data_IF_469015113493
#
_entry.id   IF_469015113493
#
_cell.length_a   1.000
_cell.length_b   1.000
_cell.length_c   1.000
_cell.angle_alpha   90.00
_cell.angle_beta   90.00
_cell.angle_gamma   90.00
#
_symmetry.space_group_name_H-M   'P 1'
#
loop_
_entity.id
_entity.type
_entity.pdbx_description
1 polymer ?
#
# COMPACT_ATOMS: atom_id res chain seq x y z
N UNK A 1 9.07 10.33 4.43
CA UNK A 1 7.51 9.87 3.94
C UNK A 1 6.87 8.29 4.01
N UNK A 2 5.95 7.93 4.69
CA UNK A 2 5.78 6.02 4.48
C UNK A 2 4.65 6.32 3.89
N UNK A 3 5.15 4.80 2.67
CA UNK A 3 4.49 4.58 1.01
C UNK A 3 3.72 2.69 1.76
N UNK A 4 2.58 2.81 1.59
CA UNK A 4 1.97 1.34 2.08
C UNK A 4 1.91 0.74 0.50
N UNK A 5 2.33 -0.65 0.39
CA UNK A 5 2.12 -1.26 -0.72
C UNK A 5 1.63 -2.64 -0.25
N UNK A 6 0.90 -3.09 -1.31
CA UNK A 6 -0.56 -3.83 -1.21
C UNK A 6 0.50 -5.07 -1.64
N UNK A 7 0.16 -6.17 -0.92
CA UNK A 7 1.15 -7.30 -0.85
C UNK A 7 0.27 -8.92 -0.83
N UNK A 8 0.68 -9.54 -1.53
CA UNK A 8 -0.23 -11.01 -1.10
C UNK A 8 0.60 -12.03 0.53
N UNK A 9 1.21 -11.33 1.18
CA UNK A 9 1.53 -12.27 2.04
C UNK A 9 2.80 -11.07 2.89
N UNK A 10 3.17 -11.84 4.24
CA UNK A 10 3.95 -11.00 5.14
C UNK A 10 5.11 -10.78 4.56
N UNK A 11 5.70 -11.81 3.97
CA UNK A 11 7.18 -11.52 3.25
C UNK A 11 8.13 -10.47 3.20
N UNK A 12 9.07 -10.18 3.53
CA UNK A 12 10.20 -9.23 2.70
C UNK A 12 9.59 -9.48 0.67
N UNK A 13 10.24 -11.14 0.86
CA UNK A 13 9.93 -11.65 -0.98
C UNK A 13 8.61 -11.73 -1.43
N UNK A 14 7.77 -10.80 -0.80
CA UNK A 14 6.06 -11.49 -1.70
C UNK A 14 6.27 -10.18 -2.51
N UNK A 15 5.39 -10.99 -3.38
CA UNK A 15 4.45 -10.07 -4.98
C UNK A 15 4.01 -8.97 -4.38
N UNK A 16 3.76 -7.92 -5.19
CA UNK A 16 2.51 -6.74 -4.40
C UNK A 16 1.23 -7.96 -5.29
N UNK A 17 -0.18 -6.71 -4.59
CA UNK A 17 -0.99 -7.26 -5.07
C UNK A 17 -1.40 -6.35 -6.26
N UNK A 18 -1.95 -7.63 -7.04
CA UNK A 18 -2.74 -6.31 -8.12
C UNK A 18 -3.90 -5.50 -7.04
N UNK A 19 -4.78 -6.02 -6.04
CA UNK A 19 -6.04 -5.05 -5.82
C UNK A 19 -6.01 -4.68 -4.71
N UNK A 20 -5.67 -3.41 -4.79
CA UNK A 20 -5.42 -2.82 -3.08
C UNK A 20 -6.84 -2.98 -1.89
N UNK A 21 -7.61 -3.19 -2.20
CA UNK A 21 -8.82 -3.22 -1.44
C UNK A 21 -8.70 -4.93 -0.74
N UNK A 22 -8.27 -5.81 -2.07
CA UNK A 22 -8.16 -7.52 -1.46
C UNK A 22 -7.32 -7.94 -1.01
N UNK A 23 -6.57 -6.97 -0.87
CA UNK A 23 -4.74 -7.72 -0.61
C UNK A 23 -4.67 -8.51 1.11
N UNK A 24 -4.04 -9.11 1.37
CA UNK A 24 -4.01 -9.62 2.12
C UNK A 24 -3.25 -8.62 3.29
N UNK A 25 -2.12 -8.14 3.10
CA UNK A 25 -1.66 -7.64 3.86
C UNK A 25 -0.72 -5.76 3.32
N UNK A 26 -0.12 -4.89 4.02
CA UNK A 26 0.45 -4.18 3.82
C UNK A 26 1.48 -3.86 3.57
N UNK A 27 2.66 -3.56 3.68
CA UNK A 27 4.14 -3.04 3.70
C UNK A 27 4.29 -1.72 3.61
N UNK A 28 4.22 -1.06 5.33
CA UNK A 28 4.37 0.05 5.14
C UNK A 28 6.25 0.93 5.09
N UNK A 29 6.41 1.30 4.18
CA UNK A 29 7.72 1.34 4.37
C UNK A 29 8.54 3.41 4.34
N UNK A 30 8.68 3.48 5.36
CA UNK A 30 9.36 4.63 6.07
C UNK A 30 10.77 4.80 5.39
N UNK A 31 10.82 5.94 4.34
CA UNK A 31 12.01 6.14 3.77
C UNK A 31 12.87 7.14 4.30
N UNK A 32 12.31 7.80 5.54
CA UNK A 32 13.56 8.48 6.39
C UNK A 32 13.91 7.46 7.44
N UNK A 33 13.38 6.48 8.36
CA UNK A 33 13.93 5.41 9.12
C UNK A 33 14.37 4.36 8.05
N UNK A 34 14.61 3.78 7.04
CA UNK A 34 14.50 3.02 6.25
C UNK A 34 13.85 1.76 7.01
N UNK A 35 12.70 1.63 7.47
CA UNK A 35 11.97 0.62 8.26
C UNK A 35 11.13 0.17 7.70
N UNK A 36 10.87 -1.13 7.54
CA UNK A 36 9.35 -1.56 6.43
C UNK A 36 8.28 -2.01 7.74
N UNK A 37 6.93 -1.69 8.41
CA UNK A 37 5.98 -1.95 9.45
C UNK A 37 5.14 -3.32 8.14
N UNK A 38 5.25 -4.07 8.57
CA UNK A 38 3.75 -5.19 7.91
C UNK A 38 2.76 -5.24 8.49
N UNK A 39 1.66 -4.70 8.17
CA UNK A 39 0.10 -4.78 9.06
C UNK A 39 -0.77 -6.20 7.62
N UNK A 40 -1.75 -6.42 8.90
CA UNK A 40 -2.79 -6.86 8.00
C UNK A 40 -3.70 -6.11 7.11
N UNK A 41 -4.54 -6.64 6.15
CA UNK A 41 -5.25 -5.75 5.60
C UNK A 41 -6.61 -5.28 6.50
N UNK A 42 -6.98 -4.21 7.25
CA UNK A 42 -7.78 -4.29 8.41
C UNK A 42 -9.53 -4.50 7.73
N UNK A 43 -9.44 -4.87 6.16
CA UNK A 43 -10.84 -4.87 6.20
C UNK A 43 -10.96 -6.49 5.40
N UNK A 44 -10.31 -7.14 5.98
CA UNK A 44 -10.23 -8.94 5.66
C UNK A 44 -11.62 -9.18 6.47
N UNK A 45 -12.88 -9.69 5.65
CA UNK A 45 -13.83 -10.85 6.33
C UNK A 45 -14.50 -9.30 6.51
N UNK A 46 -14.37 -8.06 6.49
CA UNK A 46 -15.34 -7.02 6.38
C UNK A 46 -16.53 -7.35 5.10
N UNK A 47 -17.76 -6.98 5.33
CA UNK A 47 -18.68 -6.61 4.04
C UNK A 47 -18.95 -5.11 3.84
N UNK A 48 -18.65 -4.71 2.43
CA UNK A 48 -19.50 -3.45 2.40
C UNK A 48 -18.07 -2.58 2.01
N UNK A 49 -18.37 -1.25 2.60
CA UNK A 49 -16.73 -0.26 1.83
C UNK A 49 -15.94 -0.57 2.25
N UNK A 50 -14.81 -1.47 1.83
CA UNK A 50 -13.77 -1.50 2.47
C UNK A 50 -12.78 -0.52 2.46
N UNK A 51 -13.04 0.31 1.32
CA UNK A 51 -12.21 1.60 1.35
C UNK A 51 -11.79 2.38 2.58
N UNK A 52 -12.98 2.74 2.86
CA UNK A 52 -13.01 3.67 4.09
C UNK A 52 -12.11 2.86 5.29
N UNK A 53 -12.37 1.80 5.79
CA UNK A 53 -11.33 0.97 6.90
C UNK A 53 -9.92 1.01 6.52
N UNK A 54 -9.62 0.55 5.13
CA UNK A 54 -8.32 0.52 4.70
C UNK A 54 -7.71 2.05 4.77
N UNK A 55 -8.13 3.32 4.44
CA UNK A 55 -8.08 4.39 3.95
C UNK A 55 -7.94 4.90 5.48
N UNK A 56 -8.75 4.58 6.63
CA UNK A 56 -8.70 5.04 8.42
C UNK A 56 -7.02 4.99 8.53
N UNK A 57 -7.18 3.65 8.51
CA UNK A 57 -6.01 3.14 8.86
C UNK A 57 -4.72 3.40 8.36
N UNK A 58 -4.47 3.72 7.06
CA UNK A 58 -3.29 4.26 6.49
C UNK A 58 -2.81 5.54 6.83
N UNK A 59 -4.62 6.67 6.80
CA UNK A 59 -3.86 7.94 7.84
C UNK A 59 -3.66 7.71 9.12
N UNK A 60 -4.16 6.57 10.26
CA UNK A 60 -3.80 7.15 11.35
C UNK A 60 -2.21 6.34 11.36
N UNK A 61 -1.58 5.85 10.31
CA UNK A 61 -0.08 5.23 10.69
C UNK A 61 0.60 6.92 9.67
N UNK A 62 0.20 7.57 9.05
CA UNK A 62 0.39 8.45 8.28
C UNK A 62 1.48 8.40 7.29
N UNK A 63 0.66 7.25 6.40
CA UNK A 63 1.36 7.13 5.17
C UNK A 63 0.44 8.09 4.20
N UNK A 64 1.49 8.42 3.22
CA UNK A 64 0.92 9.74 2.63
C UNK A 64 1.27 9.36 0.91
N UNK A 65 1.97 7.81 0.74
CA UNK A 65 1.58 6.99 -0.75
C UNK A 65 1.45 5.92 -0.53
N UNK A 66 0.44 5.39 -1.92
CA UNK A 66 0.31 4.02 -1.94
C UNK A 66 0.87 3.51 -3.22
N UNK A 67 0.66 1.86 -2.81
CA UNK A 67 1.44 1.47 -4.22
C UNK A 67 0.35 0.19 -4.30
N UNK A 68 0.01 -0.39 -5.63
CA UNK A 68 -0.75 -1.22 -5.97
C UNK A 68 -1.20 -1.93 -7.49
N UNK A 69 -1.49 -2.90 -8.19
CA UNK A 69 -1.76 -2.69 -9.50
C UNK A 69 -2.44 -2.60 -10.08
N UNK A 70 -3.71 -2.15 -8.72
CA UNK A 70 -5.37 -1.53 -9.67
C UNK A 70 -5.52 -0.80 -8.24
N UNK A 71 -6.50 0.05 -8.28
CA UNK A 71 -7.40 0.36 -7.72
C UNK A 71 -8.97 0.81 -7.89
N UNK A 72 -10.31 0.50 -6.97
CA UNK A 72 -11.20 1.08 -7.29
C UNK A 72 -11.30 1.88 -7.04
N UNK A 73 -12.69 2.69 -7.83
CA UNK A 73 -12.86 3.54 -7.98
C UNK A 73 -13.41 4.61 -6.98
N UNK A 74 -13.85 3.80 -6.18
CA UNK A 74 -14.09 4.52 -4.77
C UNK A 74 -13.26 4.78 -3.73
N UNK A 75 -11.86 3.83 -4.23
CA UNK A 75 -10.85 3.71 -3.28
C UNK A 75 -10.15 5.23 -3.77
N UNK A 76 -10.18 5.46 -4.95
CA UNK A 76 -9.25 6.62 -5.56
C UNK A 76 -9.83 7.96 -5.28
N UNK A 77 -11.21 7.79 -5.13
CA UNK A 77 -11.82 9.59 -4.59
C UNK A 77 -11.56 9.58 -2.67
N UNK A 78 -11.43 8.78 -2.26
CA UNK A 78 -11.01 8.29 -0.86
C UNK A 78 -9.65 8.91 -0.35
N UNK A 79 -8.38 8.19 -1.60
CA UNK A 79 -7.04 8.38 -1.32
C UNK A 79 -6.69 10.18 -1.72
N UNK A 80 -7.84 10.68 -2.91
CA UNK A 80 -7.87 12.06 -3.38
C UNK A 80 -8.22 13.04 -2.67
N UNK A 81 -9.07 12.78 -1.70
CA UNK A 81 -9.73 13.86 -1.08
C UNK A 81 -8.75 13.26 0.87
N UNK A 82 -7.71 12.91 1.05
CA UNK A 82 -7.06 12.85 2.08
C UNK A 82 -5.34 13.26 1.23
N UNK A 83 -5.20 13.01 0.27
CA UNK A 83 -4.30 13.87 -0.45
C UNK A 83 -2.47 12.68 -0.13
N UNK A 84 -3.73 11.32 -0.24
CA UNK A 84 -2.45 10.55 -0.59
C UNK A 84 -2.13 9.95 -1.72
N UNK A 85 -0.73 9.88 -2.16
CA UNK A 85 -1.03 9.64 -3.66
C UNK A 85 -0.80 8.58 -3.66
N UNK A 86 -1.54 7.93 -5.19
CA UNK A 86 -1.49 6.79 -5.82
C UNK A 86 -0.98 6.51 -6.53
N UNK A 87 0.15 4.72 -6.84
CA UNK A 87 0.32 4.85 -7.62
C UNK A 87 0.36 3.53 -8.17
N UNK A 88 0.03 3.17 -9.54
CA UNK A 88 -0.56 2.12 -10.25
C UNK A 88 0.41 1.39 -10.97
N UNK A 89 1.23 0.19 -10.09
CA UNK A 89 2.36 -0.50 -10.93
C UNK A 89 1.77 -1.32 -11.91
N UNK A 90 2.15 -1.12 -13.17
CA UNK A 90 1.93 -2.38 -14.32
C UNK A 90 2.27 -3.58 -13.90
N UNK A 91 3.20 -3.63 -13.56
CA UNK A 91 3.79 -5.25 -13.14
C UNK A 91 3.47 -6.14 -11.84
N UNK A 92 2.87 -6.92 -11.82
CA UNK A 92 2.05 -7.30 -10.40
C UNK A 92 3.32 -8.76 -10.20
N UNK A 93 3.90 -8.67 -11.09
CA UNK A 93 5.13 -9.95 -10.90
C UNK A 93 6.41 -9.50 -10.01
N UNK A 94 6.45 -7.53 -9.42
CA UNK A 94 7.40 -7.31 -8.59
C UNK A 94 7.11 -7.42 -7.37
N UNK A 95 8.67 -7.50 -6.47
CA UNK A 95 8.53 -7.76 -5.26
C UNK A 95 8.54 -6.81 -4.36
N UNK A 96 7.77 -6.48 -3.49
CA UNK A 96 7.72 -5.48 -2.58
C UNK A 96 9.41 -5.34 -2.03
N UNK A 97 10.38 -5.93 -2.11
CA UNK A 97 12.08 -5.55 -1.96
C UNK A 97 12.23 -4.62 -3.11
N UNK A 98 11.25 -5.15 -4.55
CA UNK A 98 12.00 -4.44 -5.44
C UNK A 98 11.55 -3.04 -5.26
N UNK A 99 10.32 -2.64 -5.44
CA UNK A 99 9.20 -0.97 -5.34
C UNK A 99 10.31 -0.31 -3.86
N UNK A 100 10.56 -1.07 -2.88
CA UNK A 100 11.73 -0.49 -1.85
C UNK A 100 12.64 -0.09 -2.40
N UNK A 101 13.40 -0.94 -3.22
CA UNK A 101 14.73 -0.15 -3.88
C UNK A 101 14.87 1.04 -4.34
N UNK A 102 13.42 0.77 -5.62
CA UNK A 102 12.97 1.92 -6.36
C UNK A 102 12.82 2.99 -5.56
N UNK A 103 12.00 3.07 -4.62
CA UNK A 103 12.16 4.07 -3.79
C UNK A 103 13.37 5.10 -3.25
N UNK A 104 14.59 3.87 -2.64
CA UNK A 104 15.02 4.53 -2.10
C UNK A 104 16.24 5.48 -3.28
N UNK A 105 16.24 5.02 -4.59
CA UNK A 105 17.11 5.39 -5.76
C UNK A 105 16.67 6.86 -5.92
N UNK A 106 15.60 6.56 -5.92
CA UNK A 106 14.13 8.20 -6.27
C UNK A 106 14.89 9.39 -4.90
N UNK A 107 15.38 8.88 -3.62
CA UNK A 107 15.25 9.54 -2.52
C UNK A 107 17.30 9.84 -2.11
N UNK A 108 18.13 8.91 -2.99
CA UNK A 108 19.55 9.47 -2.70
C UNK A 108 19.98 10.62 -3.49
#
# INVERSE_FOLDING_TARGET
MKTAIAAQNSSSETLIDKHFGKCSHFHIYDDISRTTEVMDNPAQGIKGCKGDVIVDELIAKNVKRVIAGDFGTKVQQLLNQNQIQMIIHPDIRISVSEIIELLNLKNS
#
